data_IF_122889152372
#
_entry.id   IF_122889152372
#
_cell.length_a   1.000
_cell.length_b   1.000
_cell.length_c   1.000
_cell.angle_alpha   90.00
_cell.angle_beta   90.00
_cell.angle_gamma   90.00
#
_symmetry.space_group_name_H-M   'P 1'
#
loop_
_entity.id
_entity.type
_entity.pdbx_description
1 polymer ?
#
# COMPACT_ATOMS: atom_id res chain seq x y z
N UNK A 1 -15.88 3.86 -5.74
CA UNK A 1 -14.65 3.15 -5.42
C UNK A 1 -13.48 2.92 -6.54
N UNK A 2 -12.56 3.30 -6.19
CA UNK A 2 -11.43 2.76 -7.24
C UNK A 2 -10.52 1.68 -6.49
N UNK A 3 -10.81 0.67 -7.59
CA UNK A 3 -10.32 -0.84 -6.87
C UNK A 3 -8.83 -1.34 -7.80
N UNK A 4 -7.97 -1.40 -7.22
CA UNK A 4 -6.58 -1.84 -7.98
C UNK A 4 -6.76 -2.98 -8.58
N UNK A 5 -6.20 -3.11 -9.80
CA UNK A 5 -6.06 -4.01 -11.30
C UNK A 5 -4.52 -4.35 -11.62
N UNK A 6 -4.82 -5.34 -12.16
CA UNK A 6 -3.52 -5.84 -12.50
C UNK A 6 -2.57 -4.98 -13.31
N UNK A 7 -3.54 -3.93 -13.84
CA UNK A 7 -2.25 -3.38 -15.26
C UNK A 7 -1.71 -2.00 -13.87
N UNK A 8 -2.89 -1.81 -13.20
CA UNK A 8 -1.96 -0.91 -12.19
C UNK A 8 -0.48 -1.35 -10.85
N UNK A 9 -0.31 -2.27 -11.45
CA UNK A 9 1.35 -3.06 -10.83
C UNK A 9 1.84 -2.76 -12.04
N UNK A 10 2.01 -2.59 -13.21
CA UNK A 10 2.65 -2.37 -14.66
C UNK A 10 3.01 -0.28 -14.69
N UNK A 11 1.68 0.39 -14.31
CA UNK A 11 1.97 1.87 -14.79
C UNK A 11 2.45 2.17 -13.73
N UNK A 12 2.48 2.05 -11.82
CA UNK A 12 2.69 2.84 -10.71
C UNK A 12 3.87 2.18 -10.83
N UNK A 13 5.12 2.68 -9.74
CA UNK A 13 6.10 2.46 -8.87
C UNK A 13 6.09 1.91 -7.99
N UNK A 14 5.23 2.75 -7.52
CA UNK A 14 4.40 2.68 -6.13
C UNK A 14 3.19 2.31 -5.41
N UNK A 15 2.79 1.50 -4.80
CA UNK A 15 1.33 1.44 -4.77
C UNK A 15 1.60 0.98 -3.06
N UNK A 16 0.94 2.39 -2.79
CA UNK A 16 0.74 2.12 -0.90
C UNK A 16 -0.33 1.98 -0.28
N UNK A 17 -0.43 1.31 0.93
CA UNK A 17 -1.64 0.72 1.16
C UNK A 17 -1.42 1.52 2.77
N UNK A 18 -2.95 1.98 3.26
CA UNK A 18 -2.40 2.45 4.68
C UNK A 18 -3.11 1.29 5.95
N UNK A 19 -3.24 0.06 5.52
CA UNK A 19 -3.66 -1.13 6.16
C UNK A 19 -2.38 -2.41 5.56
N UNK A 20 -2.27 -3.59 7.01
CA UNK A 20 -1.84 -4.72 6.26
C UNK A 20 -2.69 -5.98 5.60
N UNK A 21 -4.06 -5.61 6.00
CA UNK A 21 -5.16 -6.73 5.30
C UNK A 21 -5.16 -6.27 3.44
N UNK A 22 -4.95 -4.92 3.33
CA UNK A 22 -4.69 -4.85 1.95
C UNK A 22 -3.33 -5.08 1.70
N UNK A 23 -2.14 -4.85 2.37
CA UNK A 23 -0.68 -5.01 1.29
C UNK A 23 -0.87 -6.95 1.39
N UNK A 24 -1.56 -7.34 2.26
CA UNK A 24 -1.84 -9.02 2.22
C UNK A 24 -2.64 -9.12 0.90
N UNK A 25 -3.12 -8.78 0.51
CA UNK A 25 -4.46 -9.00 -0.68
C UNK A 25 -3.74 -8.23 -1.84
N UNK A 26 -3.07 -7.33 -2.01
CA UNK A 26 -1.90 -6.56 -3.11
C UNK A 26 -0.97 -7.32 -3.56
N UNK A 27 -0.31 -8.01 -2.22
CA UNK A 27 0.96 -8.58 -2.70
C UNK A 27 0.40 -10.34 -3.39
N UNK A 28 -0.66 -10.89 -2.90
CA UNK A 28 -1.33 -12.07 -2.99
C UNK A 28 -1.71 -11.80 -4.89
N UNK A 29 -2.13 -10.76 -4.90
CA UNK A 29 -2.91 -10.31 -6.80
C UNK A 29 -1.31 -9.79 -7.42
N UNK A 30 -0.69 -9.54 -6.95
CA UNK A 30 0.77 -8.77 -7.64
C UNK A 30 0.92 -9.74 -8.90
N UNK A 31 1.30 -9.31 -10.40
CA UNK A 31 1.41 -10.43 -11.17
C UNK A 31 2.92 -10.41 -10.92
N UNK A 32 3.47 -11.32 -11.22
CA UNK A 32 5.33 -12.00 -11.86
C UNK A 32 5.62 -10.62 -13.00
N UNK A 33 6.66 -9.80 -12.80
CA UNK A 33 7.39 -9.68 -13.67
C UNK A 33 6.88 -7.72 -13.14
N UNK A 34 6.05 -7.45 -12.89
CA UNK A 34 5.65 -6.12 -12.08
C UNK A 34 6.29 -5.14 -11.72
N UNK A 35 6.53 -3.95 -12.00
CA UNK A 35 7.45 -3.23 -11.15
C UNK A 35 7.09 -2.56 -10.03
N UNK A 36 5.89 -2.44 -9.85
CA UNK A 36 5.27 -1.99 -8.42
C UNK A 36 5.85 -2.69 -7.13
N UNK A 37 6.18 -1.25 -6.50
CA UNK A 37 6.63 -2.04 -5.12
C UNK A 37 5.49 -1.57 -4.18
N UNK A 38 4.69 -2.31 -3.60
CA UNK A 38 3.02 -2.63 -2.69
C UNK A 38 4.20 -2.60 -1.30
N UNK A 39 3.81 -1.31 -0.66
CA UNK A 39 4.60 -0.95 0.85
C UNK A 39 3.41 -0.65 1.53
N UNK A 40 2.98 -0.50 3.01
CA UNK A 40 2.47 0.69 4.14
C UNK A 40 2.91 1.79 4.03
N UNK A 41 1.77 2.82 3.89
CA UNK A 41 2.41 3.66 3.49
C UNK A 41 3.00 4.44 5.16
N UNK A 42 2.84 4.15 6.25
CA UNK A 42 3.22 4.17 7.54
C UNK A 42 4.76 3.97 7.11
N UNK A 43 5.03 2.98 6.40
CA UNK A 43 6.67 2.59 6.26
C UNK A 43 7.67 4.25 5.96
N UNK A 44 6.81 4.74 5.20
CA UNK A 44 7.43 6.14 4.81
C UNK A 44 7.48 7.12 5.95
N UNK A 45 6.83 7.04 7.06
CA UNK A 45 6.64 7.63 8.20
C UNK A 45 8.43 7.88 8.69
N UNK A 46 9.21 9.27 8.51
CA UNK A 46 10.29 9.46 9.32
C UNK A 46 10.14 8.89 10.71
N UNK A 47 9.40 8.74 11.50
CA UNK A 47 9.12 8.92 13.01
C UNK A 47 8.80 7.27 13.46
N UNK A 48 8.92 6.29 12.34
CA UNK A 48 8.76 5.13 12.33
C UNK A 48 6.89 4.43 12.39
N UNK A 49 6.62 5.22 12.94
CA UNK A 49 4.72 5.18 13.33
C UNK A 49 3.77 4.71 12.35
N UNK A 50 4.64 3.21 12.07
CA UNK A 50 3.29 2.35 10.93
C UNK A 50 1.80 2.46 11.33
N UNK A 51 1.23 3.52 12.61
CA UNK A 51 0.12 3.72 12.56
C UNK A 51 -0.28 4.84 13.05
N UNK A 52 -1.06 5.52 11.74
CA UNK A 52 -0.99 7.13 11.97
C UNK A 52 -2.84 6.72 12.64
N UNK A 53 -2.47 7.50 14.21
CA UNK A 53 -3.34 7.83 15.22
C UNK A 53 -4.68 8.57 14.39
N UNK A 54 -5.27 8.41 14.92
CA UNK A 54 -6.41 9.49 14.10
C UNK A 54 -6.76 10.34 15.16
N UNK A 55 -6.81 11.58 14.79
CA UNK A 55 -6.73 12.92 15.43
C UNK A 55 -8.40 13.37 16.00
N UNK A 56 -8.93 12.67 15.37
CA UNK A 56 -10.59 13.05 15.53
C UNK A 56 -11.14 12.38 17.17
N UNK A 57 -10.28 11.85 18.36
CA UNK A 57 -10.60 11.07 18.94
C UNK A 57 -9.28 11.42 20.28
N UNK A 58 -9.21 12.44 20.19
CA UNK A 58 -8.77 13.22 21.77
C UNK A 58 -9.42 13.90 22.61
#
# INVERSE_FOLDING_TARGET
MYQVTKEDFYKFDYLLCMDRSNLSNLNRIKPEGSKAMVQLFGDFDPEGDRIISDPYYG
#
